data_IF_166046016767
#
_entry.id   IF_166046016767
#
_cell.length_a   1.000
_cell.length_b   1.000
_cell.length_c   1.000
_cell.angle_alpha   90.00
_cell.angle_beta   90.00
_cell.angle_gamma   90.00
#
_symmetry.space_group_name_H-M   'P 1'
#
loop_
_entity.id
_entity.type
_entity.pdbx_description
1 polymer ?
#
# COMPACT_ATOMS: atom_id res chain seq x y z
N UNK A 1 -4.21 27.23 -58.56
CA UNK A 1 -5.36 27.59 -57.95
C UNK A 1 -5.67 27.72 -56.52
N UNK A 2 -5.98 28.95 -56.21
CA UNK A 2 -7.04 29.75 -56.55
C UNK A 2 -8.55 28.83 -56.42
N UNK A 3 -9.48 29.46 -55.89
CA UNK A 3 -9.90 30.98 -55.10
C UNK A 3 -11.13 30.27 -53.77
N UNK A 4 -11.55 31.31 -52.90
CA UNK A 4 -11.25 32.03 -51.94
C UNK A 4 -11.55 32.61 -50.87
N UNK A 5 -11.23 33.88 -50.11
CA UNK A 5 -11.53 33.99 -48.73
C UNK A 5 -13.02 34.43 -48.69
N UNK A 6 -13.79 34.71 -47.77
CA UNK A 6 -14.62 35.43 -47.25
C UNK A 6 -14.61 36.38 -45.98
N UNK A 7 -14.84 37.56 -45.96
CA UNK A 7 -15.03 38.57 -44.85
C UNK A 7 -15.71 39.30 -45.00
N UNK A 8 -15.85 40.48 -43.59
CA UNK A 8 -16.58 41.40 -43.44
C UNK A 8 -18.51 41.09 -43.26
N UNK A 9 -18.85 42.20 -42.99
CA UNK A 9 -18.62 43.03 -41.65
C UNK A 9 -20.15 43.35 -41.26
N UNK A 10 -20.07 44.37 -40.20
CA UNK A 10 -21.51 45.49 -40.04
C UNK A 10 -22.65 44.71 -38.94
N UNK A 11 -22.31 44.98 -37.65
CA UNK A 11 -22.95 45.49 -36.32
C UNK A 11 -24.51 45.34 -36.24
N UNK A 12 -24.89 46.57 -35.20
CA UNK A 12 -26.30 46.52 -34.33
C UNK A 12 -26.69 45.81 -33.17
N UNK A 13 -26.17 46.18 -31.85
CA UNK A 13 -26.53 45.64 -31.34
C UNK A 13 -28.45 45.69 -30.69
N UNK A 14 -28.79 46.43 -29.22
CA UNK A 14 -29.84 46.74 -28.51
C UNK A 14 -30.90 45.21 -28.35
N UNK A 15 -31.19 44.99 -26.90
CA UNK A 15 -31.96 44.07 -26.36
C UNK A 15 -33.16 45.40 -26.34
N UNK A 16 -34.69 45.49 -26.25
CA UNK A 16 -35.24 44.79 -25.19
C UNK A 16 -36.09 43.31 -24.92
N UNK A 17 -36.85 43.01 -24.13
CA UNK A 17 -36.96 43.30 -22.24
C UNK A 17 -37.83 43.67 -21.96
N UNK A 18 -38.95 42.70 -21.67
CA UNK A 18 -39.84 42.59 -20.96
C UNK A 18 -40.71 40.78 -20.95
N UNK A 19 -40.97 40.09 -20.13
CA UNK A 19 -41.31 40.94 -18.36
C UNK A 19 -41.36 39.70 -16.81
N UNK A 20 -41.34 39.08 -16.49
CA UNK A 20 -41.67 38.96 -15.26
C UNK A 20 -41.81 37.02 -15.16
N UNK A 21 -40.95 36.19 -14.29
CA UNK A 21 -41.81 35.19 -13.75
C UNK A 21 -42.94 35.00 -13.04
N UNK A 22 -42.80 33.97 -12.51
CA UNK A 22 -42.27 32.55 -12.13
C UNK A 22 -43.61 31.39 -12.38
N UNK A 23 -43.12 30.33 -12.95
CA UNK A 23 -43.27 28.99 -12.62
C UNK A 23 -42.17 28.13 -12.87
N UNK A 24 -41.55 27.31 -11.98
CA UNK A 24 -40.69 25.92 -12.34
C UNK A 24 -41.67 25.35 -13.07
N UNK A 25 -40.70 24.91 -14.19
CA UNK A 25 -41.26 23.97 -15.33
C UNK A 25 -40.80 22.75 -14.98
N UNK A 26 -41.32 21.60 -15.11
CA UNK A 26 -41.09 20.19 -15.48
C UNK A 26 -40.26 19.82 -16.01
N UNK A 27 -39.92 18.58 -16.66
CA UNK A 27 -38.99 18.32 -17.99
C UNK A 27 -37.56 18.88 -18.36
N UNK A 28 -36.49 17.93 -18.29
CA UNK A 28 -35.43 18.23 -18.90
C UNK A 28 -34.23 17.77 -19.04
N UNK A 29 -34.24 16.58 -17.73
CA UNK A 29 -32.88 15.60 -17.43
C UNK A 29 -32.62 14.74 -18.57
N UNK A 30 -32.28 14.40 -19.53
CA UNK A 30 -32.38 13.51 -21.08
C UNK A 30 -31.63 11.83 -20.06
N UNK A 31 -32.30 11.77 -19.83
CA UNK A 31 -31.76 10.05 -20.18
C UNK A 31 -31.46 9.44 -21.75
N UNK A 32 -29.91 9.34 -21.63
CA UNK A 32 -29.78 8.98 -23.15
C UNK A 32 -30.47 7.67 -23.14
N UNK A 33 -31.51 7.42 -23.81
CA UNK A 33 -31.80 6.16 -24.28
C UNK A 33 -31.21 6.38 -25.57
N UNK A 34 -29.89 5.40 -25.47
CA UNK A 34 -29.16 5.08 -26.40
C UNK A 34 -29.65 3.79 -27.36
N UNK A 35 -30.02 3.60 -28.63
CA UNK A 35 -31.20 3.20 -29.42
C UNK A 35 -30.65 1.77 -29.08
N UNK A 36 -31.13 0.70 -28.38
CA UNK A 36 -31.00 -0.78 -28.16
C UNK A 36 -31.91 -1.33 -27.62
N UNK A 37 -32.92 -1.64 -28.54
CA UNK A 37 -34.57 -2.31 -27.26
C UNK A 37 -33.87 -3.65 -26.90
N UNK A 38 -33.50 -3.32 -25.43
CA UNK A 38 -33.86 -3.96 -24.31
C UNK A 38 -34.99 -3.49 -22.98
N UNK A 39 -36.11 -3.70 -22.99
CA UNK A 39 -36.40 -3.32 -21.20
C UNK A 39 -35.90 -3.90 -20.43
N UNK A 40 -35.29 -2.95 -19.45
CA UNK A 40 -34.75 -3.63 -18.46
C UNK A 40 -36.17 -4.49 -17.74
N UNK A 41 -35.84 -5.61 -17.74
CA UNK A 41 -36.63 -6.55 -16.97
C UNK A 41 -36.69 -6.86 -15.29
N UNK A 42 -37.34 -6.54 -14.15
CA UNK A 42 -36.80 -6.74 -12.85
C UNK A 42 -36.45 -7.69 -12.93
N UNK A 43 -35.23 -8.10 -12.43
CA UNK A 43 -34.46 -8.50 -11.83
C UNK A 43 -33.91 -8.99 -10.16
N UNK A 44 -32.92 -9.82 -9.64
CA UNK A 44 -32.20 -9.29 -8.37
C UNK A 44 -31.07 -8.44 -9.13
N UNK A 45 -30.99 -7.24 -8.24
CA UNK A 45 -30.13 -6.03 -8.38
C UNK A 45 -28.88 -6.93 -8.17
N UNK A 46 -27.65 -6.92 -9.05
CA UNK A 46 -26.18 -6.92 -8.80
C UNK A 46 -25.55 -6.10 -8.46
N UNK A 47 -24.99 -5.74 -7.20
CA UNK A 47 -24.52 -4.74 -6.78
C UNK A 47 -23.11 -3.78 -7.48
N UNK A 48 -23.10 -2.54 -7.30
CA UNK A 48 -22.24 -1.81 -8.50
C UNK A 48 -21.75 -2.16 -9.60
N UNK A 49 -22.33 -3.13 -10.25
CA UNK A 49 -21.84 -3.66 -11.94
C UNK A 49 -21.97 -2.06 -12.92
N UNK A 50 -22.51 -1.53 -12.81
CA UNK A 50 -23.53 -0.64 -13.16
C UNK A 50 -24.29 -0.70 -14.28
N UNK A 51 -25.03 -1.92 -14.09
CA UNK A 51 -26.55 -2.09 -14.62
C UNK A 51 -27.20 -1.96 -13.71
N UNK A 52 -28.34 -1.18 -13.99
CA UNK A 52 -29.63 -0.96 -13.33
C UNK A 52 -30.40 -1.99 -13.93
N UNK A 53 -30.49 -3.66 -13.12
CA UNK A 53 -31.45 -4.48 -13.04
C UNK A 53 -32.69 -4.67 -11.96
N UNK A 54 -32.65 -3.85 -11.33
CA UNK A 54 -34.31 -3.71 -10.28
C UNK A 54 -35.15 -2.60 -11.26
N UNK A 55 -34.87 -2.04 -12.20
CA UNK A 55 -35.31 -0.52 -12.84
C UNK A 55 -35.43 0.56 -11.73
N UNK A 56 -34.73 0.83 -10.75
CA UNK A 56 -35.15 1.94 -9.87
C UNK A 56 -34.27 3.15 -10.06
N UNK A 57 -33.59 2.98 -11.38
CA UNK A 57 -32.63 4.35 -11.45
C UNK A 57 -31.13 4.38 -10.84
N UNK A 58 -30.50 3.33 -9.80
CA UNK A 58 -29.40 3.00 -9.03
C UNK A 58 -28.61 1.72 -9.64
N UNK A 59 -27.89 1.88 -8.79
CA UNK A 59 -26.68 0.82 -9.52
C UNK A 59 -26.43 0.33 -7.50
N UNK A 60 -26.81 -0.14 -7.06
CA UNK A 60 -26.75 -0.83 -5.11
C UNK A 60 -25.30 -1.10 -5.06
N UNK A 61 -25.11 -0.15 -4.25
CA UNK A 61 -23.72 -0.22 -3.51
C UNK A 61 -23.32 -1.93 -2.48
N UNK A 62 -22.35 -2.63 -3.10
CA UNK A 62 -22.19 -3.93 -2.75
C UNK A 62 -21.72 -3.76 -1.40
N UNK A 63 -22.12 -2.94 -0.35
CA UNK A 63 -22.08 -3.00 0.90
C UNK A 63 -20.58 -2.43 1.48
N UNK A 64 -20.72 -2.20 2.79
CA UNK A 64 -19.64 -2.03 3.54
C UNK A 64 -20.19 -2.10 5.13
N UNK A 65 -20.08 -3.82 5.29
CA UNK A 65 -21.12 -4.70 6.37
C UNK A 65 -20.32 -4.79 7.45
N UNK A 66 -18.99 -4.39 7.52
CA UNK A 66 -17.88 -4.14 8.81
C UNK A 66 -17.77 -2.93 9.27
N UNK A 67 -17.89 -2.15 8.16
CA UNK A 67 -17.67 -0.47 8.70
C UNK A 67 -16.30 -0.08 8.26
N UNK A 68 -15.32 -0.19 7.43
CA UNK A 68 -14.14 -0.07 7.08
C UNK A 68 -14.41 1.18 6.55
N UNK A 69 -15.34 1.44 5.33
CA UNK A 69 -14.78 2.38 4.70
C UNK A 69 -14.63 2.29 3.26
N UNK A 70 -14.26 0.75 2.60
CA UNK A 70 -14.15 0.38 1.28
C UNK A 70 -15.84 -0.50 0.99
N UNK A 71 -15.90 -0.72 -0.21
CA UNK A 71 -17.29 -1.67 -0.67
C UNK A 71 -16.48 -2.87 -1.27
N UNK A 72 -17.30 -3.86 -0.72
CA UNK A 72 -17.44 -5.13 -1.28
C UNK A 72 -16.90 -5.54 -2.90
N UNK A 73 -15.90 -6.42 -2.91
CA UNK A 73 -15.77 -7.11 -4.31
C UNK A 73 -16.48 -8.21 -4.49
N UNK A 74 -16.89 -8.36 -5.92
CA UNK A 74 -17.65 -8.97 -6.37
C UNK A 74 -17.05 -10.31 -7.34
N UNK A 75 -17.43 -11.29 -7.59
CA UNK A 75 -17.14 -12.14 -8.50
C UNK A 75 -16.58 -11.61 -10.55
N UNK A 76 -15.18 -11.56 -9.84
CA UNK A 76 -14.00 -11.06 -11.21
C UNK A 76 -14.01 -9.80 -11.32
N UNK A 77 -14.15 -8.17 -9.96
CA UNK A 77 -13.17 -7.49 -9.91
C UNK A 77 -12.44 -7.97 -9.29
N UNK A 78 -11.11 -6.37 -9.88
CA UNK A 78 -9.98 -6.40 -9.33
C UNK A 78 -9.97 -6.10 -7.71
N UNK A 79 -9.33 -6.92 -6.99
CA UNK A 79 -9.23 -7.16 -5.61
C UNK A 79 -8.79 -6.43 -4.86
N UNK A 80 -8.01 -5.29 -5.60
CA UNK A 80 -6.44 -3.89 -5.36
C UNK A 80 -7.63 -2.89 -4.85
N UNK A 81 -8.94 -2.88 -5.18
CA UNK A 81 -9.94 -1.95 -5.21
C UNK A 81 -11.25 -1.59 -4.45
N UNK A 82 -11.72 -2.91 -4.16
CA UNK A 82 -12.74 -3.22 -2.87
C UNK A 82 -12.50 -4.25 -1.99
N UNK A 83 -13.18 -4.41 -1.05
CA UNK A 83 -13.16 -5.28 0.02
C UNK A 83 -13.30 -6.96 -0.38
N UNK A 84 -11.67 -7.79 -0.07
CA UNK A 84 -12.00 -8.63 -0.81
C UNK A 84 -12.85 -10.00 0.72
N UNK A 85 -13.11 -9.29 2.03
CA UNK A 85 -13.63 -10.17 2.99
C UNK A 85 -14.46 -8.95 3.57
N UNK A 86 -15.31 -8.22 3.11
CA UNK A 86 -16.90 -7.97 4.04
C UNK A 86 -17.18 -8.06 5.08
N UNK A 87 -17.10 -9.05 5.47
CA UNK A 87 -17.31 -9.60 7.20
C UNK A 87 -16.23 -9.09 8.06
N UNK A 88 -15.10 -8.31 7.31
CA UNK A 88 -13.56 -8.05 8.62
C UNK A 88 -12.99 -6.62 7.97
N UNK A 89 -13.65 -5.89 9.05
CA UNK A 89 -12.27 -4.42 9.19
C UNK A 89 -10.90 -4.50 9.07
N UNK A 90 -10.31 -5.91 8.95
CA UNK A 90 -9.00 -5.96 9.08
C UNK A 90 -8.81 -6.67 7.74
N UNK A 91 -8.92 -6.76 6.95
CA UNK A 91 -9.19 -6.95 5.70
C UNK A 91 -9.67 -5.95 4.51
N UNK A 92 -8.44 -5.18 4.06
CA UNK A 92 -9.15 -4.36 3.32
C UNK A 92 -7.96 -3.85 1.73
N UNK A 93 -8.10 -2.88 1.14
CA UNK A 93 -6.81 -2.31 0.02
C UNK A 93 -6.63 -1.05 0.26
N UNK A 94 -5.47 -0.78 0.33
CA UNK A 94 -5.02 0.93 0.11
C UNK A 94 -6.09 1.78 -0.54
N UNK A 95 -7.02 2.72 0.03
CA UNK A 95 -7.97 3.73 -0.77
C UNK A 95 -7.25 5.13 -0.35
N UNK A 96 -6.53 5.61 -1.71
CA UNK A 96 -6.76 7.33 -1.48
C UNK A 96 -5.30 7.56 -0.85
N UNK A 97 -5.57 8.09 0.97
CA UNK A 97 -5.17 8.01 1.74
C UNK A 97 -5.26 7.34 3.17
N UNK A 98 -6.11 6.25 2.85
CA UNK A 98 -6.13 4.95 3.50
C UNK A 98 -5.23 3.78 3.57
N UNK A 99 -4.24 3.73 4.59
CA UNK A 99 -3.16 2.65 4.30
C UNK A 99 -4.44 1.26 3.96
N UNK A 100 -3.65 0.29 3.68
CA UNK A 100 -4.54 -1.28 3.19
C UNK A 100 -4.15 -1.60 4.89
N UNK A 101 -4.96 -2.97 4.92
CA UNK A 101 -4.67 -3.55 6.42
C UNK A 101 -3.37 -4.26 6.41
N UNK A 102 -2.39 -4.42 7.19
CA UNK A 102 -1.43 -4.92 7.43
C UNK A 102 -1.45 -6.87 7.26
N UNK A 103 -0.47 -7.12 6.21
CA UNK A 103 -0.83 -8.87 6.01
C UNK A 103 0.02 -9.75 7.57
N UNK A 104 -1.17 -10.40 7.83
CA UNK A 104 -0.74 -11.29 8.66
C UNK A 104 -0.36 -12.71 8.18
N UNK A 105 0.53 -13.88 8.60
CA UNK A 105 0.53 -15.03 8.15
C UNK A 105 -0.64 -15.97 8.46
N UNK A 106 -1.78 -15.55 8.36
CA UNK A 106 -3.31 -16.29 8.89
C UNK A 106 -3.38 -16.85 7.35
N UNK A 107 -3.35 -16.94 6.70
CA UNK A 107 -4.05 -17.83 5.31
C UNK A 107 -4.72 -16.74 4.21
N UNK A 108 -4.85 -15.84 4.59
CA UNK A 108 -5.74 -14.47 3.98
C UNK A 108 -5.10 -13.42 3.22
N UNK A 109 -5.66 -12.88 2.48
CA UNK A 109 -4.89 -11.85 1.58
C UNK A 109 -5.69 -10.23 2.72
N UNK A 110 -5.22 -9.79 3.29
CA UNK A 110 -5.63 -8.45 4.29
C UNK A 110 -5.16 -7.51 3.38
N UNK A 111 -4.28 -6.99 2.48
CA UNK A 111 -4.38 -5.63 1.53
C UNK A 111 -5.12 -5.81 0.11
N UNK A 112 -5.69 -6.86 -0.05
CA UNK A 112 -6.56 -7.00 -0.83
C UNK A 112 -5.26 -7.19 -2.36
N UNK A 113 -4.39 -7.45 -2.17
CA UNK A 113 -3.42 -7.30 -3.48
C UNK A 113 -3.45 -8.64 -4.73
N UNK A 114 -4.39 -9.76 -4.28
CA UNK A 114 -4.37 -10.87 -5.13
C UNK A 114 -3.67 -12.03 -4.88
N UNK A 115 -2.36 -11.71 -3.41
CA UNK A 115 -1.94 -12.86 -3.07
C UNK A 115 -2.58 -13.05 -1.95
N UNK A 116 -1.64 -13.70 -1.18
CA UNK A 116 -1.79 -14.68 0.20
C UNK A 116 -0.50 -14.28 1.05
N UNK A 117 -0.76 -13.92 2.18
CA UNK A 117 1.05 -13.22 2.94
C UNK A 117 1.54 -13.25 1.76
N UNK A 118 1.82 -11.71 1.35
CA UNK A 118 2.74 -11.54 0.28
C UNK A 118 4.27 -11.49 1.77
N UNK A 119 4.12 -11.18 2.94
CA UNK A 119 5.10 -11.17 4.27
C UNK A 119 5.72 -12.58 4.07
N UNK A 120 4.86 -13.81 3.62
CA UNK A 120 5.49 -15.32 3.11
C UNK A 120 6.77 -15.13 2.61
N UNK A 121 7.46 -14.39 1.74
CA UNK A 121 8.61 -14.05 1.94
C UNK A 121 9.69 -13.87 3.61
N UNK A 122 9.51 -13.88 4.10
CA UNK A 122 9.46 -13.83 5.59
C UNK A 122 9.21 -15.03 6.10
N UNK A 123 7.48 -15.57 5.69
CA UNK A 123 6.90 -16.67 6.35
C UNK A 123 8.06 -18.59 5.66
N UNK A 124 8.35 -18.01 4.27
CA UNK A 124 9.57 -19.64 3.69
C UNK A 124 10.40 -19.60 4.68
N UNK A 125 11.04 -18.41 5.33
CA UNK A 125 12.11 -18.97 6.06
C UNK A 125 12.06 -19.23 7.50
N UNK A 126 10.75 -19.11 7.87
CA UNK A 126 9.56 -19.64 9.14
C UNK A 126 8.95 -21.22 8.73
N UNK A 127 8.79 -21.48 7.64
CA UNK A 127 7.44 -22.72 7.29
C UNK A 127 7.83 -23.83 8.19
N UNK A 128 9.07 -24.29 8.79
CA UNK A 128 9.76 -25.41 9.35
C UNK A 128 9.31 -25.65 10.99
N UNK A 129 8.83 -24.02 11.31
CA UNK A 129 8.30 -24.14 12.98
C UNK A 129 7.11 -24.92 13.53
N UNK A 130 6.64 -25.85 14.17
CA UNK A 130 5.12 -26.39 13.95
C UNK A 130 4.45 -25.87 15.01
N UNK A 131 5.09 -24.72 15.29
CA UNK A 131 4.22 -23.50 16.88
C UNK A 131 4.31 -21.89 16.26
N UNK A 132 3.57 -21.85 15.49
CA UNK A 132 3.89 -20.16 15.40
C UNK A 132 3.57 -18.78 16.01
N UNK A 133 4.79 -18.55 17.05
CA UNK A 133 4.59 -18.17 18.26
C UNK A 133 5.95 -17.37 18.88
N UNK A 134 7.13 -17.25 17.88
CA UNK A 134 8.68 -16.41 17.86
C UNK A 134 8.96 -15.61 16.23
N UNK A 135 8.38 -15.96 15.20
CA UNK A 135 8.53 -15.07 14.07
C UNK A 135 7.61 -14.29 13.12
N UNK A 136 6.37 -14.25 14.13
CA UNK A 136 5.20 -13.32 13.74
C UNK A 136 5.10 -12.44 13.75
N UNK A 137 6.26 -11.49 13.48
CA UNK A 137 6.29 -9.82 13.79
C UNK A 137 7.05 -9.97 12.67
N UNK A 138 6.36 -9.36 11.29
CA UNK A 138 6.93 -8.53 10.20
C UNK A 138 6.22 -6.98 10.79
N UNK A 139 7.16 -5.83 10.43
CA UNK A 139 6.84 -4.73 10.26
C UNK A 139 5.86 -4.09 9.66
N UNK A 140 5.15 -3.27 9.89
CA UNK A 140 4.84 -2.19 8.80
C UNK A 140 5.62 -1.87 7.35
N UNK A 141 6.84 -1.91 7.40
CA UNK A 141 8.15 -2.00 6.89
C UNK A 141 8.75 -2.99 5.74
N UNK A 142 7.92 -4.18 6.20
CA UNK A 142 8.86 -4.96 5.88
C UNK A 142 10.12 -5.83 6.66
N UNK A 143 10.32 -6.05 7.86
CA UNK A 143 11.55 -6.27 8.20
C UNK A 143 11.09 -7.35 9.10
N UNK A 144 11.58 -8.90 9.58
CA UNK A 144 11.78 -10.32 10.13
C UNK A 144 12.40 -10.20 11.53
N UNK A 145 11.65 -10.64 11.91
CA UNK A 145 12.23 -11.46 13.48
C UNK A 145 13.38 -12.56 13.71
N UNK A 146 14.54 -12.62 14.38
CA UNK A 146 15.17 -13.48 13.88
C UNK A 146 15.61 -14.63 14.62
N UNK A 147 14.56 -15.05 15.41
CA UNK A 147 14.69 -15.99 16.88
C UNK A 147 13.82 -17.45 16.57
N UNK A 148 14.77 -18.25 16.30
CA UNK A 148 14.32 -20.00 15.84
C UNK A 148 13.24 -20.95 16.75
N UNK A 149 12.92 -20.50 17.97
CA UNK A 149 11.78 -21.50 18.32
C UNK A 149 10.68 -20.59 18.90
N UNK A 150 9.97 -21.24 20.12
CA UNK A 150 9.26 -20.32 21.39
C UNK A 150 10.29 -19.52 22.42
N UNK A 151 10.12 -18.54 23.12
CA UNK A 151 10.78 -18.28 24.40
C UNK A 151 12.40 -17.91 24.59
N UNK A 152 13.16 -18.11 23.38
CA UNK A 152 14.37 -17.88 23.54
C UNK A 152 15.16 -16.22 22.87
N UNK A 153 15.77 -16.00 24.03
CA UNK A 153 15.85 -14.43 23.49
C UNK A 153 16.32 -14.17 22.15
N UNK A 154 16.19 -13.37 21.66
CA UNK A 154 16.31 -12.72 19.42
C UNK A 154 17.83 -13.44 19.61
N UNK A 155 18.71 -13.03 20.42
CA UNK A 155 19.93 -13.33 20.16
C UNK A 155 20.42 -13.61 21.76
N UNK A 156 21.81 -14.69 22.15
CA UNK A 156 22.74 -14.63 23.01
C UNK A 156 22.72 -12.98 23.78
N UNK A 157 23.22 -12.84 24.70
CA UNK A 157 23.38 -11.82 25.56
C UNK A 157 24.63 -11.15 25.40
N UNK A 158 24.12 -9.88 24.48
CA UNK A 158 25.42 -9.01 23.80
C UNK A 158 25.69 -8.83 22.15
N UNK A 159 24.54 -9.78 21.81
CA UNK A 159 24.48 -10.01 20.64
C UNK A 159 22.92 -9.25 19.67
N UNK A 160 22.96 -8.99 18.78
CA UNK A 160 21.59 -8.67 17.88
C UNK A 160 21.21 -8.77 16.60
N UNK A 161 20.08 -9.41 16.47
CA UNK A 161 19.17 -9.97 15.07
C UNK A 161 19.45 -8.94 14.00
N UNK A 162 20.36 -9.01 13.07
CA UNK A 162 20.40 -8.54 11.45
C UNK A 162 19.80 -9.84 10.75
N UNK A 163 20.06 -8.99 9.33
CA UNK A 163 19.33 -9.93 8.13
C UNK A 163 20.57 -10.98 8.21
N UNK A 164 21.50 -11.21 8.43
CA UNK A 164 22.78 -11.83 8.69
C UNK A 164 22.69 -13.20 9.42
N UNK A 165 21.24 -13.08 10.32
CA UNK A 165 21.33 -13.38 11.90
C UNK A 165 22.01 -12.91 12.75
N UNK A 166 22.40 -13.51 14.03
CA UNK A 166 22.48 -13.07 15.40
C UNK A 166 24.17 -12.35 14.86
N UNK A 167 24.58 -10.68 15.14
CA UNK A 167 25.90 -10.12 15.26
C UNK A 167 26.68 -9.86 16.34
N UNK A 168 27.74 -9.74 16.93
CA UNK A 168 27.68 -9.29 17.78
C UNK A 168 28.23 -7.07 17.42
N UNK A 169 27.43 -6.43 17.74
CA UNK A 169 27.83 -4.76 17.22
C UNK A 169 28.63 -4.67 18.09
N UNK A 170 29.56 -5.06 19.06
CA UNK A 170 30.52 -4.44 19.86
C UNK A 170 32.11 -5.10 19.23
N UNK A 171 31.89 -5.93 18.46
CA UNK A 171 33.34 -6.67 17.80
C UNK A 171 32.89 -7.05 15.89
N UNK A 172 32.38 -6.82 15.49
CA UNK A 172 32.01 -7.27 14.33
C UNK A 172 31.91 -6.02 13.45
N UNK A 173 33.36 -6.16 12.49
CA UNK A 173 33.57 -5.01 11.50
C UNK A 173 32.68 -4.85 10.67
N UNK A 174 31.41 -5.77 10.39
CA UNK A 174 30.46 -5.42 9.23
C UNK A 174 29.10 -4.84 9.84
N UNK A 175 29.19 -5.03 11.44
CA UNK A 175 28.05 -4.67 12.12
C UNK A 175 28.36 -4.11 13.23
N UNK A 176 28.80 -3.01 13.10
CA UNK A 176 29.97 -2.36 14.51
C UNK A 176 29.04 -1.15 15.25
N UNK A 177 28.22 -1.41 16.13
CA UNK A 177 27.55 -0.51 16.46
C UNK A 177 25.80 -0.51 16.21
N UNK A 178 25.40 -1.20 15.05
CA UNK A 178 24.49 -1.26 14.77
C UNK A 178 24.48 -2.09 12.74
N UNK A 179 23.65 -3.13 12.58
CA UNK A 179 23.20 -3.88 11.57
C UNK A 179 23.74 -3.24 10.78
N UNK A 180 24.47 -3.89 9.34
CA UNK A 180 24.91 -3.42 8.08
C UNK A 180 26.10 -2.48 8.61
N UNK A 181 25.95 -1.32 9.78
CA UNK A 181 27.42 -0.69 9.94
C UNK A 181 28.81 -1.13 9.42
N UNK A 182 29.10 -1.13 8.65
CA UNK A 182 30.49 -1.76 8.26
C UNK A 182 31.48 -0.39 8.29
N UNK A 183 32.74 -0.76 9.50
CA UNK A 183 33.88 0.27 9.80
C UNK A 183 34.57 0.13 8.32
N UNK A 184 34.44 1.98 7.97
CA UNK A 184 35.86 2.06 6.91
C UNK A 184 36.81 2.21 6.78
N UNK A 185 37.85 2.39 5.83
CA UNK A 185 39.12 2.62 6.05
C UNK A 185 39.85 3.24 7.17
N UNK A 186 39.10 4.23 7.97
CA UNK A 186 39.66 5.17 8.74
C UNK A 186 39.34 3.99 10.35
N UNK A 187 39.59 2.78 10.39
CA UNK A 187 39.24 2.00 10.93
C UNK A 187 39.59 0.27 10.88
N UNK A 188 40.44 -0.31 12.46
CA UNK A 188 40.60 -1.59 11.55
C UNK A 188 40.18 -2.55 12.62
N UNK A 189 39.00 -1.90 13.75
CA UNK A 189 38.13 -2.83 14.52
C UNK A 189 37.04 -2.13 14.79
N UNK A 190 36.43 -2.81 15.61
CA UNK A 190 35.21 -2.60 16.33
C UNK A 190 35.29 -3.05 17.48
N UNK A 191 35.20 -2.03 18.18
CA UNK A 191 35.33 -2.07 19.96
C UNK A 191 34.37 -1.35 20.49
N UNK A 192 33.64 -2.25 21.31
CA UNK A 192 32.79 -1.80 22.59
C UNK A 192 31.82 -0.59 21.42
N UNK A 193 31.41 -1.04 20.54
CA UNK A 193 30.00 -0.55 19.25
C UNK A 193 31.03 0.69 18.61
N UNK A 194 32.12 0.89 18.84
CA UNK A 194 32.83 2.00 17.82
C UNK A 194 33.61 1.34 17.05
N UNK A 195 33.62 1.93 15.64
CA UNK A 195 34.64 1.69 14.70
C UNK A 195 36.00 2.54 15.25
N UNK A 196 37.46 1.76 15.97
CA UNK A 196 38.48 2.59 16.02
C UNK A 196 39.95 1.90 14.96
N UNK A 197 40.93 2.88 15.35
CA UNK A 197 42.13 2.75 14.58
C UNK A 197 42.87 2.30 15.97
N UNK A 198 43.18 0.79 15.96
CA UNK A 198 44.17 0.10 17.08
C UNK A 198 43.38 0.24 18.59
N UNK A 199 44.15 1.32 19.55
CA UNK A 199 43.33 1.68 20.98
C UNK A 199 42.68 3.28 21.13
N UNK A 200 43.10 4.00 19.63
CA UNK A 200 42.84 5.17 19.81
C UNK A 200 40.97 5.07 18.61
N UNK A 201 40.92 6.56 18.57
CA UNK A 201 39.64 7.27 17.72
C UNK A 201 39.74 6.65 16.45
N UNK A 202 38.94 6.50 15.57
CA UNK A 202 39.00 6.67 13.63
C UNK A 202 40.30 7.43 13.62
N UNK A 203 40.84 7.33 12.73
CA UNK A 203 41.43 8.69 11.65
C UNK A 203 40.85 9.60 11.32
N UNK A 204 41.13 10.71 10.67
CA UNK A 204 40.64 12.07 10.37
C UNK A 204 40.49 11.12 9.06
N UNK A 205 39.20 12.26 8.64
CA UNK A 205 39.17 11.48 6.93
C UNK A 205 40.55 12.21 5.57
N UNK A 206 41.11 12.19 5.83
CA UNK A 206 42.59 11.91 5.16
C UNK A 206 43.42 11.26 5.05
N UNK A 207 43.05 10.38 6.31
CA UNK A 207 44.10 9.14 6.51
C UNK A 207 43.89 7.64 7.25
N UNK A 208 44.48 6.82 6.29
CA UNK A 208 43.61 5.38 6.48
C UNK A 208 44.24 4.51 7.75
N UNK A 209 43.68 3.92 8.19
CA UNK A 209 43.72 3.11 9.76
C UNK A 209 44.96 2.14 9.44
N UNK A 210 46.05 1.61 9.83
CA UNK A 210 47.00 0.50 9.29
C UNK A 210 47.18 0.04 10.44
N UNK A 211 47.57 -1.45 10.87
CA UNK A 211 47.94 -1.80 11.99
C UNK A 211 47.67 -1.05 13.28
N UNK A 212 46.45 -0.37 13.22
CA UNK A 212 45.95 0.32 14.87
C UNK A 212 47.13 1.79 14.64
N UNK A 213 47.29 2.27 13.75
CA UNK A 213 47.45 3.84 13.32
C UNK A 213 47.24 4.29 12.38
N UNK A 214 47.31 5.77 12.52
CA UNK A 214 47.13 6.96 11.29
C UNK A 214 48.41 7.29 11.45
#
# INVERSE_FOLDING_TARGET
>A
MASAACGGDDDDGVAPGVDGGPSGGLDGSTVRTDGGGGGCVPAIEICGDRMDQNCDGRDTSCGDTDGDGIEACRAGDDLTRCDCDDARTDVRPPFGSLAGAPELCDERDNDCDGRVDESAQCCEGCASLDDRTRADVCTEDGSCDCSTEPGVAPCAAGRTCCAGGCVDLQTDMQNCGFCGTTCTQSADRCTAGECRCGTGPVCDLDFVCTGGSC
#
